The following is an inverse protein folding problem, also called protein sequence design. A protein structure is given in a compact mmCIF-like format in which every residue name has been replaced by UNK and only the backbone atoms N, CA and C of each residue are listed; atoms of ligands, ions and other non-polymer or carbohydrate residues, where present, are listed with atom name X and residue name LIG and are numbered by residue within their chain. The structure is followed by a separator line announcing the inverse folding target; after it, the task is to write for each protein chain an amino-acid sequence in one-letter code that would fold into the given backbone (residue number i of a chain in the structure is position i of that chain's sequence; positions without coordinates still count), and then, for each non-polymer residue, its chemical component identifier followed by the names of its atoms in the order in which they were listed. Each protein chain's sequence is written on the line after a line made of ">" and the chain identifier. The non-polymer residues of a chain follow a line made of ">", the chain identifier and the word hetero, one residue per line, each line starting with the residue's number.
data_IF_241749050664
#
_entry.id   IF_241749050664
#
_cell.length_a   1.000
_cell.length_b   1.000
_cell.length_c   1.000
_cell.angle_alpha   90.00
_cell.angle_beta   90.00
_cell.angle_gamma   90.00
#
_symmetry.space_group_name_H-M   'P 1'
#
loop_
_entity.id
_entity.type
_entity.pdbx_description
1 polymer ?
#
# COMPACT_ATOMS: atom_id res chain seq x y z
N UNK A 1 18.83 9.26 -15.97
CA UNK A 1 18.01 9.71 -15.12
C UNK A 1 17.00 8.47 -14.69
N UNK A 2 16.95 8.08 -13.43
CA UNK A 2 15.69 6.95 -13.52
C UNK A 2 14.61 7.29 -13.25
N UNK A 3 13.61 6.90 -14.66
CA UNK A 3 12.16 7.00 -14.59
C UNK A 3 11.50 6.68 -13.25
N UNK A 4 11.08 7.78 -13.42
CA UNK A 4 9.80 8.07 -12.42
C UNK A 4 9.02 6.80 -11.90
N UNK A 5 8.45 6.50 -10.68
CA UNK A 5 7.25 5.58 -10.67
C UNK A 5 6.46 6.13 -11.45
N UNK A 6 5.54 6.90 -11.41
CA UNK A 6 4.46 7.76 -12.32
C UNK A 6 4.70 6.74 -14.09
N UNK A 7 5.43 7.15 -14.57
CA UNK A 7 5.89 7.15 -15.67
C UNK A 7 6.16 5.30 -15.59
N UNK A 8 7.23 4.85 -14.67
CA UNK A 8 7.34 3.20 -15.09
C UNK A 8 5.66 2.47 -14.38
N UNK A 9 4.77 2.36 -14.16
CA UNK A 9 4.09 2.48 -13.82
C UNK A 9 2.69 2.66 -14.68
N UNK A 10 2.69 4.01 -15.45
CA UNK A 10 1.72 4.68 -16.30
C UNK A 10 0.97 5.57 -15.50
N UNK A 11 0.87 5.91 -14.40
CA UNK A 11 -0.18 6.75 -13.88
C UNK A 11 -0.02 7.88 -14.45
N UNK A 12 1.18 8.10 -15.00
CA UNK A 12 1.64 9.87 -15.43
C UNK A 12 0.42 9.83 -17.06
N UNK A 13 -0.07 8.34 -17.76
CA UNK A 13 -0.78 8.40 -19.00
C UNK A 13 -2.57 9.35 -18.15
N UNK A 14 -2.71 8.28 -16.99
CA UNK A 14 -4.22 8.09 -15.78
C UNK A 14 -4.33 10.01 -15.47
N UNK A 15 -3.44 10.33 -15.32
CA UNK A 15 -3.13 11.76 -14.47
C UNK A 15 -3.57 13.01 -15.74
N UNK A 16 -3.11 12.56 -17.11
CA UNK A 16 -3.13 13.51 -18.24
C UNK A 16 -4.90 13.26 -18.73
N UNK A 17 -5.45 12.27 -18.71
CA UNK A 17 -7.17 11.84 -18.66
C UNK A 17 -8.02 12.41 -17.54
N UNK A 18 -7.30 12.65 -16.80
CA UNK A 18 -8.24 13.42 -15.36
C UNK A 18 -8.26 12.64 -14.61
N UNK A 19 -7.98 11.74 -14.39
CA UNK A 19 -8.13 10.45 -13.50
C UNK A 19 -7.15 11.03 -12.05
N UNK A 20 -7.48 11.24 -10.96
CA UNK A 20 -6.95 11.44 -9.97
C UNK A 20 -6.94 10.78 -8.83
N UNK A 21 -8.20 10.12 -8.62
CA UNK A 21 -8.59 9.17 -7.59
C UNK A 21 -9.79 9.94 -6.55
N UNK A 22 -10.21 10.59 -7.15
CA UNK A 22 -11.20 11.89 -6.41
C UNK A 22 -12.51 11.02 -6.68
N UNK A 23 -13.06 11.12 -4.98
CA UNK A 23 -14.19 10.39 -4.36
C UNK A 23 -13.70 8.99 -3.79
N UNK A 24 -12.06 8.39 -4.08
CA UNK A 24 -11.94 7.28 -3.45
C UNK A 24 -11.34 6.95 -2.06
N UNK A 25 -11.94 6.78 -1.21
CA UNK A 25 -11.18 6.63 -0.08
C UNK A 25 -10.40 5.48 -0.04
N UNK A 26 -9.11 5.53 0.42
CA UNK A 26 -7.98 4.74 0.60
C UNK A 26 -7.77 4.90 2.75
N UNK A 27 -7.64 4.16 3.54
CA UNK A 27 -7.60 3.53 4.32
C UNK A 27 -5.99 3.10 4.75
N UNK A 28 -5.46 3.90 5.28
CA UNK A 28 -3.98 3.23 5.72
C UNK A 28 -3.74 2.90 7.42
N UNK A 29 -3.33 1.62 7.87
CA UNK A 29 -2.51 0.87 8.86
C UNK A 29 -1.08 1.45 8.80
N UNK A 30 -0.83 2.09 9.76
CA UNK A 30 0.58 2.57 9.42
C UNK A 30 0.86 3.00 11.19
N UNK A 31 2.09 3.74 11.33
CA UNK A 31 2.65 4.36 12.25
C UNK A 31 1.80 5.61 12.51
N UNK A 32 0.85 6.20 11.58
CA UNK A 32 0.03 7.40 11.75
C UNK A 32 0.32 8.27 10.36
N UNK A 33 -0.17 9.48 10.43
CA UNK A 33 -0.01 10.37 9.79
C UNK A 33 -0.11 12.19 10.17
N UNK A 34 1.61 12.25 9.82
CA UNK A 34 2.08 13.50 10.13
C UNK A 34 1.23 14.75 9.12
N UNK A 35 0.61 15.55 8.93
CA UNK A 35 -0.19 16.53 8.44
C UNK A 35 0.40 17.65 7.90
N UNK A 36 1.17 16.87 6.53
CA UNK A 36 2.23 17.26 5.49
C UNK A 36 1.95 18.11 4.67
N UNK A 37 2.05 19.04 4.36
CA UNK A 37 1.57 20.57 3.49
C UNK A 37 1.21 19.92 2.02
N UNK A 38 1.57 18.38 1.86
CA UNK A 38 1.22 17.83 0.02
C UNK A 38 -0.35 17.02 0.45
N UNK A 39 -0.76 16.85 1.60
CA UNK A 39 -1.90 16.71 1.87
C UNK A 39 -2.77 17.84 2.63
N UNK A 40 -2.96 18.88 2.12
CA UNK A 40 -3.26 20.40 2.38
C UNK A 40 -4.93 19.99 0.85
N UNK A 41 -5.83 20.91 1.32
CA UNK A 41 -6.15 21.21 2.29
C UNK A 41 -6.60 20.36 3.16
N UNK A 42 -6.20 20.19 4.93
CA UNK A 42 -6.55 18.93 5.36
C UNK A 42 -7.49 18.72 6.24
N UNK A 43 -8.71 19.81 6.21
CA UNK A 43 -9.41 19.71 6.74
C UNK A 43 -10.46 18.84 5.18
N UNK A 44 -10.15 18.74 4.03
CA UNK A 44 -10.78 18.09 3.24
C UNK A 44 -10.27 16.21 2.80
N UNK A 45 -8.87 16.61 2.68
CA UNK A 45 -7.58 15.33 2.12
C UNK A 45 -7.57 14.53 3.20
N UNK A 46 -7.65 15.20 4.65
CA UNK A 46 -7.54 14.31 6.04
C UNK A 46 -8.86 13.56 6.11
N UNK A 47 -9.69 13.16 5.98
CA UNK A 47 -11.23 12.58 6.31
C UNK A 47 -10.92 12.20 7.22
N UNK A 48 -10.37 10.99 8.27
CA UNK A 48 -10.15 10.93 9.36
C UNK A 48 -8.80 10.15 9.98
N UNK A 49 -8.47 10.83 11.16
CA UNK A 49 -7.17 10.01 11.84
C UNK A 49 -7.95 9.40 12.79
N UNK A 50 -7.66 8.48 13.34
CA UNK A 50 -7.92 7.55 14.65
C UNK A 50 -6.94 7.04 15.21
N UNK A 51 -6.65 7.07 16.26
CA UNK A 51 -5.27 6.65 16.97
C UNK A 51 -5.63 5.37 18.04
N UNK A 52 -5.18 4.34 17.41
CA UNK A 52 -5.48 2.90 18.81
C UNK A 52 -4.26 2.69 19.38
N UNK A 53 -2.86 3.42 18.96
CA UNK A 53 -1.96 2.95 19.87
C UNK A 53 -1.92 4.18 21.63
N UNK A 54 -2.38 5.40 21.09
CA UNK A 54 -2.11 6.21 22.63
C UNK A 54 -3.42 7.09 22.52
N UNK A 55 -4.20 7.15 21.62
CA UNK A 55 -6.22 7.70 21.76
C UNK A 55 -5.74 8.81 21.54
N UNK A 56 -4.81 9.56 20.79
CA UNK A 56 -5.16 10.94 20.55
C UNK A 56 -5.98 11.00 19.46
N UNK A 57 -6.21 12.67 19.94
CA UNK A 57 -7.33 12.95 18.57
C UNK A 57 -6.89 13.38 17.78
N UNK A 58 -6.19 14.39 17.63
CA UNK A 58 -5.18 14.82 16.47
C UNK A 58 -4.15 14.32 15.78
N UNK A 59 -4.14 14.63 14.26
CA UNK A 59 -3.38 13.35 13.27
C UNK A 59 -1.82 13.90 13.68
N UNK A 60 -1.14 12.64 13.79
CA UNK A 60 0.32 12.64 14.12
C UNK A 60 0.95 11.55 13.35
N UNK A 61 2.47 11.49 13.13
CA UNK A 61 3.27 10.40 13.28
C UNK A 61 4.61 10.61 13.96
N UNK A 62 4.76 9.65 14.72
CA UNK A 62 5.68 9.59 15.40
C UNK A 62 7.23 8.92 14.78
N UNK A 63 7.10 8.29 13.46
CA UNK A 63 8.29 7.46 12.93
C UNK A 63 8.63 8.11 11.99
N UNK A 64 7.60 8.35 11.36
CA UNK A 64 7.65 8.90 9.54
C UNK A 64 7.35 8.02 8.44
N UNK A 65 7.15 6.63 8.75
CA UNK A 65 6.54 5.49 7.42
C UNK A 65 5.38 5.77 7.56
N UNK A 66 4.14 5.34 8.02
CA UNK A 66 2.67 6.03 7.97
C UNK A 66 2.65 7.52 6.53
N UNK A 67 3.28 8.38 6.97
CA UNK A 67 3.45 9.58 6.43
C UNK A 67 3.96 9.30 4.99
N UNK A 68 5.13 8.73 4.71
CA UNK A 68 5.91 8.59 4.10
C UNK A 68 4.93 8.02 2.58
N UNK A 69 4.23 6.30 3.25
CA UNK A 69 3.26 6.14 2.51
C UNK A 69 2.28 6.39 1.80
N UNK A 70 1.65 7.04 2.77
CA UNK A 70 -0.05 8.19 2.42
C UNK A 70 0.73 9.39 0.99
N UNK A 71 2.13 9.80 1.29
CA UNK A 71 2.66 10.25 0.33
C UNK A 71 2.67 9.96 -1.11
N UNK A 72 3.03 8.44 -1.04
CA UNK A 72 3.26 7.82 -2.48
C UNK A 72 2.18 7.68 -3.06
N UNK A 73 0.68 7.64 -2.57
CA UNK A 73 -0.42 7.12 -2.81
C UNK A 73 -0.34 8.67 -3.06
N UNK A 74 -1.03 9.83 -2.12
CA UNK A 74 -1.91 10.64 -2.11
C UNK A 74 -1.23 12.20 -2.22
N UNK A 75 0.25 12.13 -2.18
CA UNK A 75 0.64 13.69 -2.13
C UNK A 75 0.15 14.52 -3.51
N UNK A 76 -0.29 15.65 -2.56
CA UNK A 76 -0.79 16.56 -4.07
C UNK A 76 0.24 17.21 -4.37
N UNK A 77 1.65 17.19 -4.07
CA UNK A 77 3.09 18.13 -4.65
C UNK A 77 2.66 20.06 -4.52
N UNK A 78 1.13 20.13 -4.13
CA UNK A 78 1.57 21.54 -3.67
C UNK A 78 2.64 22.41 -3.14
N UNK A 79 3.45 22.16 -2.63
CA UNK A 79 4.39 23.06 -1.66
C UNK A 79 5.74 23.11 -2.72
N UNK A 80 5.65 22.94 -3.77
CA UNK A 80 7.09 22.91 -4.19
C UNK A 80 7.97 21.55 -4.36
N UNK A 81 7.43 20.32 -3.85
CA UNK A 81 7.88 19.18 -4.71
C UNK A 81 7.47 18.84 -6.50
N UNK A 82 8.57 17.88 -6.86
CA UNK A 82 8.07 17.99 -8.33
C UNK A 82 7.45 16.23 -8.10
N UNK A 83 7.10 15.90 -6.78
CA UNK A 83 6.35 14.08 -6.02
C UNK A 83 5.03 14.25 -5.84
N UNK A 84 4.37 14.10 -7.34
CA UNK A 84 3.36 14.23 -7.38
C UNK A 84 2.35 12.59 -6.83
N UNK A 85 1.69 12.37 -5.86
CA UNK A 85 1.27 10.80 -5.69
C UNK A 85 0.86 10.32 -6.64
N UNK A 86 0.47 8.76 -6.51
CA UNK A 86 -0.30 7.63 -7.82
C UNK A 86 -1.83 8.27 -7.97
N UNK A 87 -2.47 8.74 -6.58
CA UNK A 87 -3.72 8.81 -6.75
C UNK A 87 -4.12 10.19 -5.94
N UNK A 88 -3.54 11.50 -6.20
CA UNK A 88 -3.16 12.96 -5.37
C UNK A 88 -4.33 13.40 -5.18
N UNK A 89 -5.66 12.81 -5.55
CA UNK A 89 -7.22 13.29 -4.90
C UNK A 89 -7.81 12.50 -3.98
N UNK A 90 -7.45 11.42 -3.97
CA UNK A 90 -7.65 10.18 -2.97
C UNK A 90 -7.89 11.03 -1.77
N UNK A 91 -8.87 10.55 -1.10
CA UNK A 91 -8.95 10.95 0.17
C UNK A 91 -8.08 9.94 1.59
N UNK A 92 -8.29 10.61 2.75
CA UNK A 92 -6.95 9.72 3.33
C UNK A 92 -7.99 9.55 4.55
N UNK A 93 -7.85 8.10 4.60
CA UNK A 93 -8.46 7.46 6.21
C UNK A 93 -7.16 7.17 6.83
N UNK A 94 -6.32 7.78 8.01
CA UNK A 94 -5.05 7.09 8.31
C UNK A 94 -5.36 6.53 10.34
N UNK A 95 -5.23 5.43 10.43
CA UNK A 95 -5.43 4.23 11.34
C UNK A 95 -4.20 4.14 11.79
N UNK A 96 -3.46 4.67 12.72
CA UNK A 96 -2.23 4.46 13.85
C UNK A 96 -2.45 3.48 14.68
N UNK A 97 -1.71 2.27 14.06
CA UNK A 97 -1.75 0.89 14.66
C UNK A 97 -0.25 0.31 15.03
N UNK A 98 0.82 1.29 14.98
CA UNK A 98 1.74 0.87 15.11
C UNK A 98 2.51 2.21 15.76
N UNK A 99 3.43 1.24 16.55
CA UNK A 99 4.19 2.45 17.97
C UNK A 99 5.61 3.32 17.10
N UNK A 100 5.60 4.26 17.79
CA UNK A 100 6.80 4.95 17.60
C UNK A 100 8.18 4.22 16.39
N UNK A 101 8.48 3.20 17.27
CA UNK A 101 9.45 2.15 16.43
C UNK A 101 9.37 1.56 15.42
N UNK A 102 7.74 2.00 15.04
CA UNK A 102 7.43 0.85 13.82
C UNK A 102 6.69 -0.16 14.23
N UNK A 103 6.64 -0.79 15.74
CA UNK A 103 6.31 -2.18 15.54
C UNK A 103 5.12 -2.21 16.08
N UNK A 104 3.81 -3.04 15.42
CA UNK A 104 3.12 -3.48 15.45
C UNK A 104 2.21 -4.31 16.70
N UNK A 105 0.98 -3.39 17.66
CA UNK A 105 0.40 -3.54 18.85
C UNK A 105 -0.68 -4.38 17.97
N UNK A 106 -0.74 -5.59 18.27
CA UNK A 106 -1.67 -6.53 17.60
C UNK A 106 -3.15 -6.36 18.06
N UNK A 107 -3.58 -5.65 19.28
CA UNK A 107 -5.16 -5.54 19.77
C UNK A 107 -5.37 -4.00 19.07
N UNK A 108 -4.13 -3.41 18.74
CA UNK A 108 -4.45 -1.78 18.01
C UNK A 108 -4.56 -2.39 16.43
N UNK A 109 -4.40 -3.04 15.90
CA UNK A 109 -4.06 -3.65 14.39
C UNK A 109 -5.74 -4.18 14.07
N UNK A 110 -6.36 -4.86 15.05
CA UNK A 110 -7.62 -5.89 14.87
C UNK A 110 -8.49 -4.51 15.20
N UNK A 111 -8.21 -3.72 15.77
CA UNK A 111 -9.42 -2.57 16.72
C UNK A 111 -9.32 -1.28 14.93
N UNK A 112 -8.16 -2.11 14.64
CA UNK A 112 -8.14 -0.72 13.05
C UNK A 112 -8.61 -1.74 11.83
N UNK A 113 -8.75 -3.04 12.14
CA UNK A 113 -9.81 -3.38 10.98
C UNK A 113 -11.07 -3.00 11.15
N UNK A 114 -11.56 -3.91 12.26
CA UNK A 114 -12.97 -4.00 12.92
C UNK A 114 -13.45 -2.37 12.65
N UNK A 115 -12.47 -0.65 12.45
CA UNK A 115 -12.92 -0.07 12.56
C UNK A 115 -13.31 0.27 11.01
N UNK A 116 -12.52 -0.05 10.15
CA UNK A 116 -12.60 -0.13 8.72
C UNK A 116 -14.00 -0.69 8.16
N UNK A 117 -14.54 -1.77 9.21
CA UNK A 117 -15.64 -3.01 8.82
C UNK A 117 -16.56 -2.15 9.08
N UNK A 118 -16.97 -1.61 10.22
CA UNK A 118 -17.96 -0.32 10.78
C UNK A 118 -18.04 0.59 9.89
N UNK A 119 -17.29 1.54 9.47
CA UNK A 119 -16.39 3.18 9.17
C UNK A 119 -16.69 3.56 7.57
N UNK A 120 -16.51 2.19 6.93
CA UNK A 120 -15.76 1.97 5.57
C UNK A 120 -16.31 3.24 4.60
N UNK A 121 -18.58 2.96 4.85
CA UNK A 121 -19.07 3.11 3.91
C UNK A 121 -19.35 4.67 4.01
N UNK A 122 -19.03 5.13 6.04
CA UNK A 122 -19.20 6.59 6.10
C UNK A 122 -17.78 7.43 5.81
N UNK A 123 -17.02 7.04 5.54
CA UNK A 123 -16.01 7.56 5.00
C UNK A 123 -15.04 7.05 3.35
N UNK A 124 -16.68 6.65 2.71
CA UNK A 124 -15.94 6.10 1.30
C UNK A 124 -14.79 5.23 1.12
N UNK A 125 -14.22 4.74 1.84
CA UNK A 125 -13.21 3.79 1.58
C UNK A 125 -13.66 2.51 0.81
N UNK A 126 -12.78 2.43 -0.20
CA UNK A 126 -12.83 1.13 -1.33
C UNK A 126 -11.79 0.27 -1.05
N UNK A 127 -10.56 1.31 -0.48
CA UNK A 127 -8.77 0.38 -0.51
C UNK A 127 -8.33 0.47 0.51
N UNK A 128 -7.95 -0.71 1.33
CA UNK A 128 -7.06 -0.95 2.42
C UNK A 128 -5.77 -0.73 2.68
N UNK A 129 -5.28 -0.30 2.37
CA UNK A 129 -3.34 0.09 2.42
C UNK A 129 -2.52 -0.86 3.85
N UNK A 130 -1.99 -1.75 3.72
CA UNK A 130 -1.76 -2.50 5.09
C UNK A 130 -0.25 -2.43 4.61
N UNK A 131 0.96 -1.48 4.62
CA UNK A 131 2.18 -2.17 4.88
C UNK A 131 3.59 -2.62 5.52
N UNK A 132 2.87 -3.52 6.56
CA UNK A 132 3.17 -4.14 7.64
C UNK A 132 2.42 -5.64 7.41
N UNK A 133 3.64 -6.40 8.05
CA UNK A 133 3.49 -8.11 7.53
C UNK A 133 4.84 -8.88 8.75
N UNK A 134 4.09 -9.70 9.65
CA UNK A 134 5.02 -10.54 10.35
C UNK A 134 5.50 -12.21 9.77
N UNK A 135 6.69 -12.31 10.26
CA UNK A 135 7.19 -13.32 9.50
C UNK A 135 6.88 -14.13 10.43
N UNK A 136 5.59 -14.43 10.95
CA UNK A 136 5.24 -15.51 12.35
C UNK A 136 4.78 -16.96 11.61
N UNK A 137 4.52 -17.69 12.32
CA UNK A 137 3.74 -19.37 11.91
C UNK A 137 2.55 -19.38 11.10
N UNK A 138 2.32 -19.69 10.39
CA UNK A 138 0.99 -19.80 9.58
C UNK A 138 0.14 -20.08 10.48
N UNK A 139 0.38 -20.88 11.40
CA UNK A 139 -0.50 -21.80 12.57
C UNK A 139 -0.56 -21.26 13.45
N UNK A 140 0.07 -20.37 13.50
CA UNK A 140 -0.52 -19.22 15.35
C UNK A 140 -1.69 -18.80 15.15
N UNK A 141 -2.11 -19.06 16.44
CA UNK A 141 -3.91 -18.19 16.73
C UNK A 141 -3.88 -16.70 16.28
N UNK A 142 -2.95 -15.82 16.93
CA UNK A 142 -2.37 -14.34 16.47
C UNK A 142 -2.41 -14.04 14.59
N UNK A 143 -2.13 -14.80 13.58
CA UNK A 143 -1.95 -15.28 12.55
C UNK A 143 -3.38 -15.37 12.01
N UNK A 144 -4.23 -16.59 12.27
CA UNK A 144 -5.00 -17.43 11.80
C UNK A 144 -6.28 -15.76 12.25
N UNK A 145 -5.73 -15.04 13.45
CA UNK A 145 -7.50 -14.09 13.61
C UNK A 145 -7.04 -13.03 12.98
N UNK A 146 -5.95 -12.40 12.84
CA UNK A 146 -5.41 -11.92 11.40
C UNK A 146 -5.65 -11.81 10.12
N UNK A 147 -5.24 -13.12 9.73
CA UNK A 147 -6.45 -13.16 8.22
C UNK A 147 -7.97 -13.62 8.44
N UNK A 148 -8.02 -13.81 9.51
CA UNK A 148 -9.61 -13.74 9.39
C UNK A 148 -10.45 -12.45 9.10
N UNK A 149 -9.86 -11.55 9.87
CA UNK A 149 -10.42 -9.90 9.83
C UNK A 149 -9.97 -9.21 8.48
N UNK A 150 -8.58 -9.50 8.23
CA UNK A 150 -8.26 -9.27 6.31
C UNK A 150 -9.27 -9.76 5.55
N UNK A 151 -9.29 -10.97 6.02
CA UNK A 151 -10.50 -11.52 4.86
C UNK A 151 -11.78 -11.09 4.59
N UNK A 152 -12.10 -10.69 6.31
CA UNK A 152 -13.53 -9.92 6.37
C UNK A 152 -13.01 -8.88 5.56
N UNK A 153 -12.47 -7.95 5.39
CA UNK A 153 -12.27 -6.42 4.50
C UNK A 153 -12.91 -6.68 3.29
N UNK A 154 -12.13 -8.25 2.59
CA UNK A 154 -12.51 -8.37 1.53
C UNK A 154 -13.92 -8.86 1.07
N UNK A 155 -14.62 -9.53 1.93
CA UNK A 155 -15.47 -9.90 1.92
C UNK A 155 -16.47 -8.99 2.02
N UNK A 156 -16.46 -8.15 2.74
CA UNK A 156 -17.21 -6.36 2.72
C UNK A 156 -17.46 -5.64 1.08
N UNK A 157 -16.20 -6.14 0.44
CA UNK A 157 -16.44 -5.76 -1.30
C UNK A 157 -15.02 -4.89 -0.83
N UNK A 158 -13.99 -4.61 -0.04
CA UNK A 158 -12.66 -3.51 -0.08
C UNK A 158 -11.81 -4.04 -0.70
N UNK A 159 -11.08 -3.60 -1.47
CA UNK A 159 -9.58 -3.81 -2.12
C UNK A 159 -8.12 -3.63 -1.18
N UNK A 160 -8.50 -4.73 -0.31
CA UNK A 160 -7.15 -5.38 0.56
C UNK A 160 -6.03 -5.18 -0.18
N UNK A 161 -4.79 -4.23 0.24
CA UNK A 161 -3.29 -4.08 -0.32
C UNK A 161 -2.38 -4.17 0.67
N UNK A 162 -2.08 -5.29 0.49
CA UNK A 162 -0.52 -5.86 1.63
C UNK A 162 0.62 -6.56 1.52
N UNK A 163 1.60 -5.23 1.71
CA UNK A 163 3.31 -5.46 1.29
C UNK A 163 3.66 -7.31 1.31
N UNK A 164 4.02 -7.80 0.73
CA UNK A 164 4.75 -8.93 0.61
C UNK A 164 6.01 -8.82 1.70
N UNK A 165 6.25 -8.34 2.12
CA UNK A 165 7.15 -8.21 2.96
C UNK A 165 8.73 -8.37 3.04
N UNK A 166 9.85 -8.17 3.65
CA UNK A 166 11.38 -8.00 2.96
C UNK A 166 12.06 -8.66 3.74
N UNK A 167 11.86 -9.70 3.49
CA UNK A 167 12.54 -11.35 4.05
C UNK A 167 12.90 -12.15 2.88
N UNK A 168 12.95 -11.41 1.40
CA UNK A 168 13.73 -12.40 0.54
C UNK A 168 14.97 -12.35 0.74
N UNK A 169 16.01 -13.13 -0.22
CA UNK A 169 15.19 -13.57 -1.38
C UNK A 169 15.08 -15.31 -1.54
N UNK A 170 14.79 -15.81 -0.02
CA UNK A 170 14.59 -17.24 0.25
C UNK A 170 12.87 -17.03 -0.37
N UNK A 171 12.77 -18.54 -0.75
CA UNK A 171 11.46 -18.97 -0.96
C UNK A 171 10.79 -19.02 0.31
N UNK A 172 9.08 -19.32 0.16
CA UNK A 172 8.10 -18.48 1.70
C UNK A 172 8.52 -18.02 2.38
N UNK A 173 8.77 -16.49 1.83
CA UNK A 173 9.23 -15.56 2.77
C UNK A 173 8.31 -14.41 2.75
N UNK A 174 6.82 -15.02 2.41
CA UNK A 174 5.95 -14.13 2.13
C UNK A 174 5.25 -13.74 3.54
N UNK A 175 5.30 -12.35 4.19
CA UNK A 175 4.97 -11.78 5.30
C UNK A 175 2.99 -12.21 5.43
N UNK A 176 2.90 -12.62 6.88
CA UNK A 176 1.64 -12.84 7.21
C UNK A 176 0.89 -11.46 7.67
N UNK A 177 -0.28 -11.03 7.07
CA UNK A 177 -1.64 -11.81 6.55
C UNK A 177 -1.16 -11.90 4.96
N UNK A 178 -0.54 -11.55 4.61
CA UNK A 178 -0.25 -11.29 3.31
C UNK A 178 0.13 -12.68 2.51
N UNK A 179 0.16 -13.88 3.05
CA UNK A 179 -0.22 -14.71 2.66
C UNK A 179 -1.82 -15.67 1.95
N UNK A 180 -2.73 -14.84 2.34
CA UNK A 180 -4.18 -14.60 2.14
C UNK A 180 -4.46 -14.79 0.69
N UNK A 181 -5.23 -16.16 0.18
CA UNK A 181 -5.82 -15.96 -0.75
C UNK A 181 -6.41 -15.31 -1.42
N UNK A 182 -7.30 -14.49 -1.16
CA UNK A 182 -8.48 -13.57 -1.11
C UNK A 182 -8.18 -12.16 -1.48
N UNK A 183 -6.78 -11.76 -0.54
CA UNK A 183 -6.27 -10.02 -1.04
C UNK A 183 -5.09 -9.90 -1.86
N UNK A 184 -5.10 -9.07 -1.94
CA UNK A 184 -3.61 -8.21 -2.66
C UNK A 184 -2.56 -8.50 -2.17
N UNK A 185 -1.67 -9.13 -2.65
CA UNK A 185 -0.05 -8.68 -1.76
C UNK A 185 0.63 -8.92 -2.80
N UNK A 186 1.61 -7.63 -2.56
CA UNK A 186 2.19 -6.67 -3.14
C UNK A 186 3.92 -6.67 -3.08
N UNK A 187 4.91 -6.97 -4.27
CA UNK A 187 6.30 -7.10 -4.30
C UNK A 187 6.77 -5.93 -4.22
N UNK A 188 8.03 -5.75 -4.81
CA UNK A 188 8.65 -4.89 -5.09
C UNK A 188 9.40 -5.30 -6.75
N UNK A 189 9.23 -4.85 -7.29
CA UNK A 189 9.78 -5.09 -8.87
C UNK A 189 11.31 -4.91 -9.04
N UNK A 190 12.38 -3.56 -8.15
CA UNK A 190 13.40 -2.93 -8.13
C UNK A 190 14.11 -3.52 -7.12
N UNK A 191 13.80 -4.79 -6.31
CA UNK A 191 14.40 -5.51 -5.18
C UNK A 191 16.53 -5.30 -5.36
N UNK A 192 16.60 -5.41 -6.53
CA UNK A 192 17.80 -5.79 -6.88
C UNK A 192 18.74 -4.62 -7.29
N UNK A 193 17.43 -3.81 -7.13
CA UNK A 193 18.42 -2.12 -6.75
C UNK A 193 19.41 -1.81 -5.98
N UNK A 194 20.24 -1.24 -6.16
CA UNK A 194 21.53 -0.59 -5.23
C UNK A 194 20.43 0.06 -4.34
N UNK A 195 20.44 0.12 -2.74
CA UNK A 195 19.52 1.30 -1.40
C UNK A 195 20.09 2.71 -1.41
N UNK A 196 19.46 3.38 -1.64
CA UNK A 196 20.21 4.46 -0.90
C UNK A 196 19.59 4.74 0.23
N UNK A 197 20.17 5.40 1.43
CA UNK A 197 19.64 5.39 2.78
C UNK A 197 20.42 4.86 3.53
N UNK A 198 19.61 4.75 5.38
CA UNK A 198 19.97 4.44 6.17
C UNK A 198 20.19 3.01 6.74
N UNK A 199 18.51 2.27 5.75
CA UNK A 199 18.15 1.43 5.84
C UNK A 199 18.66 0.62 5.05
N UNK A 200 19.27 -0.55 4.90
CA UNK A 200 19.40 -1.63 3.63
C UNK A 200 19.06 -2.68 3.98
N UNK A 201 18.45 -3.25 3.13
CA UNK A 201 18.18 -4.43 2.97
C UNK A 201 19.18 -5.62 2.23
N UNK A 202 18.61 -6.91 1.92
CA UNK A 202 19.57 -7.60 1.09
C UNK A 202 19.29 -7.16 -0.06
N UNK A 203 20.30 -7.31 -1.50
CA UNK A 203 19.69 -7.47 -2.64
C UNK A 203 18.88 -8.42 -2.58
N UNK A 204 17.69 -8.52 -3.74
CA UNK A 204 16.38 -9.70 -3.48
C UNK A 204 15.48 -9.80 -2.27
N UNK A 205 15.42 -8.62 -1.58
CA UNK A 205 14.38 -8.39 -0.70
C UNK A 205 13.17 -8.77 -0.55
N UNK A 206 12.41 -8.61 -1.86
CA UNK A 206 10.94 -8.48 -1.50
C UNK A 206 10.61 -10.53 -1.17
N UNK A 207 9.69 -10.68 -0.96
CA UNK A 207 9.16 -11.76 -0.27
C UNK A 207 8.97 -12.34 -1.83
N UNK A 208 8.98 -13.68 -1.20
CA UNK A 208 8.98 -14.69 -2.87
C UNK A 208 8.22 -15.91 -1.97
N UNK A 209 6.83 -16.51 -3.03
CA UNK A 209 6.26 -17.64 -2.75
C UNK A 209 6.91 -18.85 -3.14
N UNK A 210 6.12 -19.88 -3.43
CA UNK A 210 4.72 -19.61 -3.05
C UNK A 210 4.44 -19.71 -1.17
N UNK A 211 3.64 -19.75 -0.18
CA UNK A 211 3.43 -19.60 0.56
C UNK A 211 3.76 -21.27 1.56
N UNK A 212 3.77 -20.76 2.79
CA UNK A 212 4.00 -22.39 3.51
C UNK A 212 2.42 -23.22 2.81
N UNK A 213 1.39 -22.84 2.87
CA UNK A 213 0.40 -23.25 2.56
C UNK A 213 -0.02 -23.30 0.83
N UNK A 214 1.31 -23.19 -0.47
CA UNK A 214 1.10 -23.86 -1.66
C UNK A 214 0.31 -22.68 -2.22
N UNK A 215 -0.05 -20.95 -1.75
CA UNK A 215 -0.84 -20.28 -2.11
C UNK A 215 0.56 -19.32 -3.31
N UNK A 216 0.18 -19.31 -4.26
CA UNK A 216 0.79 -18.36 -5.15
C UNK A 216 1.15 -16.79 -4.98
N UNK A 217 2.14 -16.08 -4.43
CA UNK A 217 2.41 -14.48 -3.84
C UNK A 217 3.88 -14.40 -4.09
N UNK A 218 3.91 -13.13 -4.15
CA UNK A 218 2.79 -11.95 -4.32
C UNK A 218 1.61 -12.34 -6.09
N UNK A 219 0.81 -11.17 -5.24
CA UNK A 219 -0.02 -11.47 -6.55
C UNK A 219 0.47 -10.00 -7.93
N UNK A 220 1.11 -9.23 -7.49
CA UNK A 220 1.47 -8.22 -8.10
C UNK A 220 2.79 -7.67 -7.39
N UNK A 221 3.91 -7.34 -8.43
CA UNK A 221 4.90 -6.09 -7.72
C UNK A 221 4.69 -4.77 -8.90
N UNK A 222 5.42 -3.80 -7.48
CA UNK A 222 5.51 -1.95 -8.12
C UNK A 222 7.12 -1.43 -7.58
N UNK A 223 7.32 -0.68 -7.89
CA UNK A 223 8.89 0.01 -7.81
C UNK A 223 8.65 0.31 -6.26
N UNK A 224 9.61 -0.48 -6.02
CA UNK A 224 9.46 0.03 -3.78
C UNK A 224 11.06 -0.10 -3.83
N UNK A 225 11.96 0.51 -4.35
CA UNK A 225 13.26 0.52 -3.88
C UNK A 225 13.61 2.03 -4.57
N UNK A 226 14.41 3.11 -3.32
CA UNK A 226 14.49 4.39 -3.23
C UNK A 226 13.19 5.26 -3.46
N UNK A 227 12.26 4.76 -3.17
CA UNK A 227 10.92 5.27 -3.06
C UNK A 227 11.04 6.94 -2.45
N UNK A 228 11.31 8.12 -3.12
CA UNK A 228 11.20 9.75 -2.53
C UNK A 228 9.79 9.62 -1.97
N UNK A 229 9.31 10.49 -0.99
CA UNK A 229 8.24 10.76 -0.42
C UNK A 229 8.29 11.80 0.79
N UNK A 230 7.13 12.27 0.89
CA UNK A 230 6.67 12.60 2.33
C UNK A 230 7.11 12.23 3.41
N UNK A 231 7.31 13.16 4.70
CA UNK A 231 8.30 12.92 5.98
C UNK A 231 7.87 13.84 6.54
N UNK A 232 8.11 13.43 8.24
CA UNK A 232 8.12 14.62 8.87
C UNK A 232 8.46 15.91 8.98
N UNK A 233 7.83 16.95 9.31
CA UNK A 233 8.39 18.69 9.77
C UNK A 233 8.11 18.86 8.00
N UNK A 234 7.34 18.30 7.54
CA UNK A 234 7.62 19.19 5.71
C UNK A 234 8.42 18.88 4.89
N UNK A 235 9.10 17.60 5.44
CA UNK A 235 10.21 17.31 4.07
C UNK A 235 9.96 16.39 3.39
N UNK A 236 10.92 16.00 2.56
CA UNK A 236 11.02 14.62 1.95
C UNK A 236 12.25 13.70 2.11
N UNK A 237 11.81 12.08 1.99
CA UNK A 237 13.06 11.51 2.26
C UNK A 237 12.93 10.02 1.50
N UNK A 238 13.80 9.33 1.22
CA UNK A 238 14.65 8.09 0.44
C UNK A 238 13.70 7.25 1.55
N UNK A 239 12.87 5.60 1.17
CA UNK A 239 12.81 4.40 2.05
C UNK A 239 12.80 3.49 0.71
N UNK A 240 13.20 2.42 1.06
CA UNK A 240 12.74 1.04 0.52
C UNK A 240 12.32 0.11 1.06
N UNK A 241 11.23 -0.55 0.27
CA UNK A 241 10.66 -1.89 1.36
C UNK A 241 9.55 -2.24 -0.01
N UNK A 242 8.91 -3.34 0.37
CA UNK A 242 7.19 -3.72 -0.42
C UNK A 242 6.55 -2.79 0.49
N UNK A 243 6.82 -2.06 1.59
CA UNK A 243 5.59 -1.08 2.37
C UNK A 243 5.44 0.10 1.19
N UNK A 244 6.65 0.58 0.61
CA UNK A 244 6.54 1.23 -0.85
C UNK A 244 6.08 0.94 -1.83
N UNK A 245 6.09 -0.17 -1.95
CA UNK A 245 5.20 -0.75 -3.23
C UNK A 245 3.97 -0.50 -2.94
N UNK A 246 3.28 -1.01 -2.09
CA UNK A 246 1.59 -1.30 -1.82
C UNK A 246 1.14 0.17 -1.85
N UNK A 247 1.83 1.54 -1.70
CA UNK A 247 1.01 2.61 -1.74
C UNK A 247 0.60 2.75 -3.33
N UNK A 248 2.04 2.68 -3.70
CA UNK A 248 1.92 2.62 -5.56
C UNK A 248 0.82 2.01 -6.20
N UNK A 249 0.62 0.36 -5.40
CA UNK A 249 -0.61 -0.13 -6.22
C UNK A 249 -1.87 -0.01 -5.42
N UNK A 250 -2.14 0.66 -4.06
CA UNK A 250 -3.55 0.89 -3.76
C UNK A 250 -3.67 1.95 -4.30
N UNK A 251 -2.69 3.45 -4.44
CA UNK A 251 -3.00 4.10 -5.08
C UNK A 251 -3.41 3.96 -6.85
N UNK A 252 -2.81 3.36 -7.62
CA UNK A 252 -3.26 3.01 -8.95
C UNK A 252 -4.68 2.28 -8.90
N UNK A 253 -5.36 1.56 -8.08
CA UNK A 253 -6.68 1.03 -7.84
C UNK A 253 -7.65 2.23 -7.40
N UNK A 254 -7.07 3.45 -6.78
CA UNK A 254 -7.99 4.33 -6.44
C UNK A 254 -8.55 4.94 -7.70
N UNK A 255 -7.15 5.27 -8.96
CA UNK A 255 -7.36 5.64 -10.25
C UNK A 255 -8.43 4.77 -11.28
N UNK A 256 -8.16 3.41 -11.23
CA UNK A 256 -9.09 2.37 -11.53
C UNK A 256 -10.32 2.67 -10.92
N UNK A 257 -10.65 3.09 -9.77
CA UNK A 257 -12.39 3.36 -9.16
C UNK A 257 -12.46 4.39 -9.80
N UNK A 258 -11.95 5.46 -9.80
CA UNK A 258 -12.87 6.48 -10.52
C UNK A 258 -13.16 6.36 -11.93
N UNK A 259 -12.12 6.00 -12.44
CA UNK A 259 -12.62 5.05 -14.03
C UNK A 259 -13.74 4.41 -14.04
N UNK A 260 -14.07 3.10 -13.14
CA UNK A 260 -14.76 2.40 -13.02
C UNK A 260 -15.47 2.16 -11.35
N UNK A 261 -16.33 3.24 -11.58
CA UNK A 261 -17.04 3.08 -9.74
C UNK A 261 -17.60 1.82 -9.84
N UNK A 262 -18.06 1.06 -10.31
CA UNK A 262 -19.08 -0.04 -9.81
C UNK A 262 -17.76 -1.08 -9.94
N UNK A 263 -16.61 -1.30 -10.00
CA UNK A 263 -15.58 -2.55 -9.96
C UNK A 263 -16.24 -2.97 -8.60
N UNK A 264 -15.84 -4.32 -8.39
CA UNK A 264 -15.98 -5.09 -7.08
C UNK A 264 -14.14 -5.26 -7.15
N UNK A 265 -14.13 -5.64 -5.85
CA UNK A 265 -12.82 -5.89 -5.43
C UNK A 265 -12.28 -7.30 -6.49
N UNK A 266 -13.49 -8.18 -6.61
CA UNK A 266 -12.70 -9.22 -7.19
C UNK A 266 -12.69 -8.62 -9.03
N UNK A 267 -13.34 -7.90 -9.94
CA UNK A 267 -13.14 -7.16 -10.59
C UNK A 267 -11.71 -6.96 -10.82
N UNK A 268 -11.77 -6.08 -9.88
CA UNK A 268 -9.97 -5.47 -10.01
C UNK A 268 -9.23 -6.66 -10.06
N UNK A 269 -9.09 -7.79 -8.70
CA UNK A 269 -8.13 -8.43 -8.82
C UNK A 269 -8.34 -9.39 -10.39
N UNK A 270 -9.31 -9.63 -10.88
CA UNK A 270 -8.95 -10.04 -12.33
C UNK A 270 -8.73 -9.42 -13.19
N UNK A 271 -8.96 -8.08 -13.38
CA UNK A 271 -8.83 -7.28 -14.34
C UNK A 271 -6.52 -7.35 -13.95
N UNK A 272 -6.30 -7.22 -12.86
CA UNK A 272 -4.66 -6.94 -12.65
C UNK A 272 -4.22 -8.64 -13.03
N UNK A 273 -4.48 -9.63 -12.82
CA UNK A 273 -4.29 -11.12 -13.65
C UNK A 273 -3.79 -10.58 -14.96
N UNK A 274 -4.76 -10.22 -15.48
CA UNK A 274 -4.60 -10.19 -17.00
C UNK A 274 -3.94 -8.66 -17.34
N UNK A 275 -3.64 -8.09 -16.90
CA UNK A 275 -2.75 -6.58 -17.24
C UNK A 275 -1.49 -6.04 -16.60
N UNK A 276 -1.08 -6.99 -16.04
CA UNK A 276 0.58 -6.65 -15.59
C UNK A 276 1.60 -6.72 -16.65
N UNK A 277 2.55 -5.99 -16.72
CA UNK A 277 3.76 -6.31 -17.38
C UNK A 277 4.39 -6.99 -16.84
N UNK A 278 4.77 -8.25 -17.92
CA UNK A 278 5.24 -9.90 -17.11
C UNK A 278 7.14 -9.31 -17.11
N UNK A 279 7.85 -9.29 -16.01
CA UNK A 279 9.02 -9.14 -15.95
C UNK A 279 10.04 -10.56 -16.30
N UNK A 280 11.03 -9.74 -16.72
CA UNK A 280 12.56 -11.25 -16.56
C UNK A 280 12.89 -11.92 -14.91
N UNK A 281 11.64 -12.54 -14.15
CA UNK A 281 11.77 -13.13 -13.02
C UNK A 281 10.93 -13.85 -12.83
N UNK A 282 10.84 -15.15 -11.85
CA UNK A 282 9.89 -16.19 -11.37
C UNK A 282 8.95 -15.95 -11.29
N UNK A 283 7.75 -16.45 -11.50
CA UNK A 283 6.12 -16.09 -10.59
C UNK A 283 6.51 -15.92 -9.10
N UNK A 284 7.40 -17.54 -8.45
CA UNK A 284 7.15 -16.95 -7.43
C UNK A 284 7.60 -15.45 -6.69
N UNK A 285 8.11 -14.86 -7.36
CA UNK A 285 8.60 -13.57 -6.90
C UNK A 285 7.71 -11.60 -7.49
N UNK A 286 7.50 -12.49 -8.60
CA UNK A 286 6.62 -10.96 -9.99
C UNK A 286 5.20 -11.45 -9.49
N UNK A 287 4.32 -12.35 -9.14
CA UNK A 287 2.88 -12.81 -9.16
C UNK A 287 2.81 -12.74 -10.95
N UNK A 288 1.59 -11.57 -11.08
CA UNK A 288 1.25 -11.73 -12.27
C UNK A 288 2.28 -10.74 -13.49
N UNK A 289 3.23 -10.17 -12.64
CA UNK A 289 4.04 -9.25 -12.71
C UNK A 289 3.83 -7.81 -12.40
N UNK A 290 4.74 -6.52 -13.23
CA UNK A 290 4.27 -4.87 -12.43
C UNK A 290 3.22 -4.66 -13.24
N UNK A 291 2.39 -3.69 -12.28
CA UNK A 291 1.25 -2.73 -12.01
C UNK A 291 1.08 -2.02 -13.73
N UNK A 292 0.52 -2.25 -14.39
CA UNK A 292 0.57 -0.68 -15.59
C UNK A 292 -0.95 -0.28 -15.99
N UNK A 293 -0.98 0.90 -15.61
CA UNK A 293 -2.13 1.70 -15.68
C UNK A 293 -2.52 1.85 -16.99
N UNK A 294 -2.02 1.77 -18.03
CA UNK A 294 -2.39 1.94 -19.12
C UNK A 294 -3.06 0.95 -19.85
N UNK A 295 -3.04 -0.32 -19.43
CA UNK A 295 -3.58 -1.72 -19.67
C UNK A 295 -4.73 -2.33 -18.94
N UNK A 296 -4.19 -1.63 -17.24
CA UNK A 296 -5.13 -1.77 -16.41
C UNK A 296 -6.80 -1.00 -16.48
N UNK A 297 -6.53 0.12 -17.51
CA UNK A 297 -7.73 1.31 -17.25
C UNK A 297 -7.79 1.31 -18.72
N UNK A 298 -7.42 0.18 -19.51
CA UNK A 298 -7.79 1.11 -20.79
C UNK A 298 -7.33 2.20 -21.37
N UNK A 299 -6.22 2.91 -21.74
CA UNK A 299 -5.83 4.56 -21.74
C UNK A 299 -4.62 4.09 -23.21
#
# INVERSE_FOLDING_TARGET
>A
MQISVSKQIHADLAHQHGFLGEGIGIAYLDTGLFPHKDFSPHSTRIAKFVDFVHSKSFSYDDNGHGTHITGIAASSATFGSDYLGIAPKSHIVSLKVLDASGNGVQSAFLQGLDWIHEYHRSYQIRIVNISIGSPGSEDSSASKELLKHVNALWDDGLVVCIAGGNHGPKPYSISIPGNSPKIITVGSSDDNFQMIGRKHFSSGYSGRGPTTSCVMKPDVVAPGTNIFSCSLNNRYTIKSGTSMATPVVSGSFALLLEKYPFYTNKDIKMKLRKNCDKLKTPRHHQGWGQINLKKLMDL
#
